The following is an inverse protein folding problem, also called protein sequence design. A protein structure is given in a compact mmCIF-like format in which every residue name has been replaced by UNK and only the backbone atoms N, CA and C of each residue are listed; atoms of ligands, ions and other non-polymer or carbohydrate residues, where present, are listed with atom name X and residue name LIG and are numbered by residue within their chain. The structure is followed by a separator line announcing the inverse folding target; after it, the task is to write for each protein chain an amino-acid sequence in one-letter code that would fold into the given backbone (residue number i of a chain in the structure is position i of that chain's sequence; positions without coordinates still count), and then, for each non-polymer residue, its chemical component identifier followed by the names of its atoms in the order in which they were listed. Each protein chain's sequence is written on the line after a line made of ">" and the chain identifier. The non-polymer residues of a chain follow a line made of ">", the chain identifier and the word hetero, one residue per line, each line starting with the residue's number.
data_IF_874010487245
#
_entry.id   IF_874010487245
#
_cell.length_a   1.000
_cell.length_b   1.000
_cell.length_c   1.000
_cell.angle_alpha   90.00
_cell.angle_beta   90.00
_cell.angle_gamma   90.00
#
_symmetry.space_group_name_H-M   'P 1'
#
loop_
_entity.id
_entity.type
_entity.pdbx_description
1 polymer ?
#
# COMPACT_ATOMS: atom_id res chain seq x y z
N UNK A 1 7.36 -15.94 31.38
CA UNK A 1 6.26 -14.94 32.19
C UNK A 1 5.68 -15.36 33.05
N UNK A 2 4.62 -16.39 33.23
CA UNK A 2 3.76 -16.48 33.85
C UNK A 2 4.64 -16.67 35.60
N UNK A 3 5.98 -16.89 35.72
CA UNK A 3 6.43 -17.24 36.96
C UNK A 3 6.74 -15.36 37.27
N UNK A 4 6.90 -14.85 36.88
CA UNK A 4 7.42 -13.55 37.15
C UNK A 4 6.51 -12.77 37.49
N UNK A 5 4.91 -12.47 36.62
CA UNK A 5 3.58 -11.84 37.05
C UNK A 5 3.48 -12.20 38.25
N UNK A 6 3.14 -13.80 38.43
CA UNK A 6 2.88 -14.48 39.67
C UNK A 6 3.66 -13.52 41.00
N UNK A 7 5.11 -13.32 40.75
CA UNK A 7 5.95 -12.81 41.96
C UNK A 7 5.96 -11.02 41.83
N UNK A 8 4.74 -10.12 41.03
CA UNK A 8 4.73 -9.05 41.17
C UNK A 8 5.75 -8.21 40.18
N UNK A 9 6.04 -8.86 38.86
CA UNK A 9 6.58 -8.42 38.14
C UNK A 9 5.36 -6.88 37.71
N UNK A 10 5.99 -5.71 37.35
CA UNK A 10 4.92 -4.67 36.73
C UNK A 10 4.44 -4.93 35.18
N UNK A 11 3.59 -5.38 34.49
CA UNK A 11 2.95 -5.44 33.21
C UNK A 11 3.21 -4.16 32.42
N UNK A 12 3.13 -3.06 33.12
CA UNK A 12 3.20 -1.20 32.77
C UNK A 12 4.56 -1.08 32.47
N UNK A 13 5.77 -2.15 33.11
CA UNK A 13 6.80 -1.63 33.23
C UNK A 13 6.92 -0.93 31.18
N UNK A 14 8.11 -0.21 30.95
CA UNK A 14 8.04 0.50 29.49
C UNK A 14 9.18 0.73 29.41
N UNK A 15 9.89 0.46 28.07
CA UNK A 15 11.10 1.16 27.72
C UNK A 15 11.40 2.58 27.62
N UNK A 16 12.60 2.87 26.68
CA UNK A 16 12.94 4.14 26.26
C UNK A 16 12.24 4.80 25.04
N UNK A 17 11.41 3.98 24.62
CA UNK A 17 10.48 4.48 23.29
C UNK A 17 8.78 4.07 23.85
N UNK A 18 8.62 3.66 25.22
CA UNK A 18 6.79 3.71 25.27
C UNK A 18 6.95 2.20 25.20
N UNK A 19 7.49 1.21 24.95
CA UNK A 19 7.21 -0.31 24.45
C UNK A 19 7.05 -1.16 25.68
N UNK A 20 5.62 -1.79 26.17
CA UNK A 20 5.35 -2.65 26.96
C UNK A 20 5.88 -3.66 26.66
N UNK A 21 5.50 -4.70 27.79
CA UNK A 21 5.50 -6.74 27.29
C UNK A 21 4.42 -7.02 26.43
N UNK A 22 3.27 -6.34 26.64
CA UNK A 22 1.81 -6.38 25.66
C UNK A 22 2.35 -6.18 24.45
N UNK A 23 2.99 -4.92 24.12
CA UNK A 23 3.43 -4.49 22.54
C UNK A 23 4.44 -5.52 21.90
N UNK A 24 5.37 -6.35 22.93
CA UNK A 24 6.08 -6.85 22.46
C UNK A 24 5.05 -8.47 22.02
N UNK A 25 4.58 -8.56 22.84
CA UNK A 25 3.54 -10.27 22.92
C UNK A 25 3.18 -10.06 21.10
N UNK A 26 2.28 -8.94 20.71
CA UNK A 26 1.56 -8.70 20.03
C UNK A 26 2.73 -8.18 18.52
N UNK A 27 3.59 -7.66 19.22
CA UNK A 27 5.10 -7.93 17.50
C UNK A 27 5.98 -9.11 17.33
N UNK A 28 5.58 -10.55 18.45
CA UNK A 28 5.66 -11.42 18.16
C UNK A 28 4.30 -12.67 17.69
N UNK A 29 2.64 -11.81 17.40
CA UNK A 29 1.96 -12.57 17.14
C UNK A 29 1.23 -13.37 18.13
N UNK A 30 1.70 -13.04 19.50
CA UNK A 30 1.61 -14.33 20.25
C UNK A 30 0.10 -13.92 21.29
N UNK A 31 -1.20 -14.73 20.58
CA UNK A 31 -2.28 -14.24 21.48
C UNK A 31 -2.33 -15.01 23.15
N UNK A 32 -1.66 -15.80 22.97
CA UNK A 32 -1.72 -16.23 24.32
C UNK A 32 -0.89 -15.55 24.99
N UNK A 33 0.25 -15.30 25.03
CA UNK A 33 0.75 -14.16 26.22
C UNK A 33 0.16 -12.68 26.14
N UNK A 34 -0.54 -12.23 25.21
CA UNK A 34 -0.56 -11.36 25.12
C UNK A 34 -2.82 -11.44 25.90
N UNK A 35 -2.76 -12.43 25.92
CA UNK A 35 -4.17 -12.75 26.58
C UNK A 35 -3.76 -13.24 28.31
N UNK A 36 -2.80 -13.60 28.64
CA UNK A 36 -1.80 -14.07 30.14
C UNK A 36 -1.69 -12.67 30.27
N UNK A 37 -1.00 -11.73 29.49
CA UNK A 37 -0.62 -10.24 30.01
C UNK A 37 -1.93 -9.49 30.70
N UNK A 38 -3.10 -9.32 29.66
CA UNK A 38 -4.18 -8.87 30.11
C UNK A 38 -5.04 -9.25 31.29
N UNK A 39 -5.20 -10.69 31.44
CA UNK A 39 -5.38 -11.01 32.56
C UNK A 39 -5.11 -11.03 33.99
N UNK A 40 -3.86 -10.18 34.04
CA UNK A 40 -2.96 -10.04 34.95
C UNK A 40 -3.16 -8.07 34.88
N UNK A 41 -3.76 -7.38 34.70
CA UNK A 41 -3.99 -6.37 34.30
C UNK A 41 -2.91 -4.98 33.66
N UNK A 42 -2.54 -6.24 32.45
CA UNK A 42 -1.55 -6.00 31.59
C UNK A 42 -2.24 -3.80 30.51
N UNK A 43 -1.70 -2.85 30.25
CA UNK A 43 -2.37 -1.80 29.77
C UNK A 43 -2.48 -1.82 28.60
N UNK A 44 -3.81 -1.65 28.36
CA UNK A 44 -4.43 -1.99 27.09
C UNK A 44 -4.56 -0.99 26.45
N UNK A 45 -4.83 0.05 26.76
CA UNK A 45 -4.61 1.46 26.10
C UNK A 45 -3.19 1.74 26.12
N UNK A 46 -2.13 0.98 26.85
CA UNK A 46 -0.81 1.94 26.87
C UNK A 46 0.01 1.98 25.14
N UNK A 47 0.43 3.18 25.20
CA UNK A 47 0.71 3.93 23.94
C UNK A 47 2.64 3.71 24.07
N UNK A 48 2.79 3.11 22.69
CA UNK A 48 4.22 3.19 22.25
C UNK A 48 4.26 4.28 20.97
N UNK A 49 5.11 5.17 20.91
CA UNK A 49 5.41 5.84 20.16
C UNK A 49 4.05 6.74 19.25
N UNK A 50 2.51 6.75 20.26
CA UNK A 50 1.59 7.08 20.01
C UNK A 50 0.33 6.21 19.11
N UNK A 51 0.87 4.97 18.97
CA UNK A 51 0.42 3.67 18.26
C UNK A 51 -0.96 3.11 19.84
N UNK A 52 -1.85 2.61 19.32
CA UNK A 52 -2.23 1.55 20.51
C UNK A 52 -2.36 0.33 20.25
N UNK A 53 -2.26 -0.82 21.14
CA UNK A 53 -1.58 -2.11 21.04
C UNK A 53 -2.29 -2.86 19.93
N UNK A 54 -3.99 -2.60 19.89
CA UNK A 54 -4.65 -2.71 18.85
C UNK A 54 -4.72 -2.34 18.01
N UNK A 55 -3.94 -0.72 17.65
CA UNK A 55 -3.76 -0.32 16.25
C UNK A 55 -2.65 -1.46 15.62
N UNK A 56 -1.61 -1.34 16.68
CA UNK A 56 -0.26 -2.61 16.19
C UNK A 56 -0.75 -3.78 15.55
N UNK A 57 -1.72 -4.52 16.45
CA UNK A 57 -2.20 -5.74 16.13
C UNK A 57 -2.90 -5.47 14.42
N UNK A 58 -3.49 -4.69 14.05
CA UNK A 58 -3.92 -3.96 12.94
C UNK A 58 -3.66 -4.06 11.72
N UNK A 59 -1.97 -3.37 12.07
CA UNK A 59 -1.17 -3.05 11.23
C UNK A 59 -0.62 -4.22 10.87
N UNK A 60 -0.26 -5.37 11.50
CA UNK A 60 0.18 -6.74 11.48
C UNK A 60 -0.83 -7.91 10.96
N UNK A 61 -2.18 -7.49 10.55
CA UNK A 61 -3.11 -8.17 10.68
C UNK A 61 -3.09 -9.36 11.38
N UNK A 62 -2.87 -9.17 12.71
CA UNK A 62 -2.92 -10.07 14.04
C UNK A 62 -4.38 -10.49 14.40
N UNK A 63 -5.26 -10.60 13.49
CA UNK A 63 -6.43 -11.09 13.97
C UNK A 63 -6.77 -11.28 15.21
N UNK A 64 -5.96 -12.62 15.82
CA UNK A 64 -5.92 -13.19 16.91
C UNK A 64 -5.73 -12.82 18.45
N UNK A 65 -4.44 -11.15 17.85
CA UNK A 65 -4.56 -10.53 18.89
C UNK A 65 -5.42 -9.20 19.09
N UNK A 66 -5.99 -9.72 17.65
CA UNK A 66 -6.60 -7.74 17.78
C UNK A 66 -8.36 -8.81 18.69
N UNK A 67 -8.78 -9.97 18.16
CA UNK A 67 -10.00 -10.52 19.35
C UNK A 67 -9.70 -10.49 20.97
N UNK A 68 -8.41 -11.01 20.98
CA UNK A 68 -8.15 -11.00 22.59
C UNK A 68 -7.92 -9.68 22.61
N UNK A 69 -7.35 -8.17 22.38
CA UNK A 69 -7.80 -7.47 22.85
C UNK A 69 -9.44 -6.41 22.82
N UNK A 70 -9.85 -6.49 21.78
CA UNK A 70 -11.50 -6.45 21.94
C UNK A 70 -12.46 -7.32 23.27
N UNK A 71 -11.60 -8.48 23.53
CA UNK A 71 -12.48 -9.35 24.80
C UNK A 71 -11.89 -8.49 25.93
N UNK A 72 -10.81 -8.11 25.85
CA UNK A 72 -10.40 -7.10 27.15
C UNK A 72 -11.33 -5.75 27.13
N UNK A 73 -12.27 -5.28 26.19
CA UNK A 73 -12.30 -4.18 26.21
C UNK A 73 -11.67 -2.85 25.91
N UNK A 74 -10.55 -3.63 24.71
CA UNK A 74 -9.71 -2.15 24.04
C UNK A 74 -10.96 -1.21 22.90
N UNK A 75 -10.30 0.11 22.78
CA UNK A 75 -11.50 0.59 22.27
C UNK A 75 -11.15 0.55 20.97
N UNK A 76 -12.14 -0.18 20.12
CA UNK A 76 -12.36 -0.03 18.53
C UNK A 76 -12.17 1.34 17.86
N UNK A 77 -12.52 2.30 18.80
CA UNK A 77 -12.84 3.20 17.61
C UNK A 77 -11.64 4.45 18.21
N UNK A 78 -10.64 4.18 19.07
CA UNK A 78 -9.37 5.30 19.38
C UNK A 78 -8.60 5.06 18.46
N UNK A 79 -8.42 6.61 18.16
CA UNK A 79 -7.59 6.84 16.81
C UNK A 79 -5.71 7.36 17.79
N UNK A 80 -5.07 7.23 16.20
CA UNK A 80 -3.58 7.38 16.74
C UNK A 80 -3.45 9.10 16.62
N UNK A 81 -2.03 9.70 17.19
CA UNK A 81 -2.17 10.84 16.73
C UNK A 81 -1.73 11.91 15.32
N UNK A 82 -2.03 10.47 14.02
CA UNK A 82 -2.64 11.15 13.05
C UNK A 82 -4.25 10.94 12.31
N UNK A 83 -4.86 10.33 13.19
CA UNK A 83 -6.48 10.22 12.81
C UNK A 83 -6.72 8.95 12.67
N UNK A 84 -5.59 8.04 12.41
CA UNK A 84 -5.88 6.49 12.29
C UNK A 84 -6.69 5.98 13.07
N UNK A 85 -7.72 5.41 12.66
CA UNK A 85 -8.50 4.29 13.82
C UNK A 85 -8.44 3.16 13.37
N UNK A 86 -8.59 1.89 13.88
CA UNK A 86 -8.42 -0.15 13.47
C UNK A 86 -9.22 0.08 12.53
N UNK A 87 -10.08 0.25 12.24
CA UNK A 87 -11.12 0.20 10.93
C UNK A 87 -10.12 0.73 9.70
N UNK A 88 -9.67 2.32 10.33
CA UNK A 88 -8.87 2.73 9.14
C UNK A 88 -7.69 2.01 8.45
N UNK A 89 -7.44 1.21 9.63
CA UNK A 89 -5.77 0.63 8.83
C UNK A 89 -6.27 -1.34 8.60
N UNK A 90 -6.98 -1.50 9.01
CA UNK A 90 -7.70 -2.57 8.30
C UNK A 90 -8.18 -2.84 7.02
N UNK A 91 -8.96 -1.54 6.34
CA UNK A 91 -9.05 -1.11 5.18
C UNK A 91 -7.98 -0.82 4.24
N UNK A 92 -7.09 -0.04 4.48
CA UNK A 92 -5.87 0.21 4.17
C UNK A 92 -5.40 -1.33 3.38
N UNK A 93 -5.08 -2.65 4.68
CA UNK A 93 -4.77 -3.52 4.59
C UNK A 93 -6.12 -4.42 3.67
N UNK A 94 -7.02 -3.94 2.87
CA UNK A 94 -7.55 -5.13 2.33
C UNK A 94 -8.01 -6.16 2.87
N UNK A 95 -8.01 -6.37 4.75
CA UNK A 95 -8.60 -7.39 5.46
C UNK A 95 -9.44 -6.98 5.84
N UNK A 96 -10.82 -8.10 4.88
CA UNK A 96 -12.06 -7.86 5.49
C UNK A 96 -12.12 -8.72 6.79
N UNK A 97 -11.67 -9.97 7.35
CA UNK A 97 -11.62 -10.62 8.42
C UNK A 97 -11.40 -9.70 9.63
N UNK A 98 -10.23 -8.45 9.79
CA UNK A 98 -9.84 -7.58 10.45
C UNK A 98 -11.05 -6.78 10.35
N UNK A 99 -11.58 -6.23 9.76
CA UNK A 99 -12.90 -5.22 9.42
C UNK A 99 -14.21 -5.89 9.84
N UNK A 100 -14.02 -6.96 10.06
CA UNK A 100 -15.36 -7.97 10.68
C UNK A 100 -15.43 -7.98 11.92
N UNK A 101 -13.94 -8.22 12.65
CA UNK A 101 -13.62 -8.22 14.20
C UNK A 101 -13.93 -7.01 14.73
N UNK A 102 -13.58 -5.76 14.24
CA UNK A 102 -13.46 -4.25 14.74
C UNK A 102 -15.11 -4.02 14.46
N UNK A 103 -15.85 -4.24 13.44
CA UNK A 103 -17.32 -4.15 13.20
C UNK A 103 -18.00 -4.47 14.31
N UNK A 104 -17.64 -6.19 14.54
CA UNK A 104 -18.71 -6.98 15.49
C UNK A 104 -18.27 -5.98 17.42
N UNK A 105 -16.78 -5.54 17.43
CA UNK A 105 -16.78 -5.03 18.45
C UNK A 105 -17.33 -3.59 19.07
N UNK A 106 -18.26 -3.27 17.55
CA UNK A 106 -18.74 -1.93 17.59
C UNK A 106 -17.69 -0.54 17.24
N UNK A 107 -16.90 -0.99 16.01
CA UNK A 107 -15.93 0.25 15.53
C UNK A 107 -17.36 0.97 15.05
N UNK A 108 -17.00 2.15 14.33
CA UNK A 108 -18.00 3.04 13.88
C UNK A 108 -17.79 2.92 12.37
N UNK A 109 -18.01 2.62 11.63
CA UNK A 109 -18.09 2.47 10.12
C UNK A 109 -17.98 3.85 8.97
N UNK A 110 -18.80 5.03 9.58
CA UNK A 110 -18.84 5.82 9.35
C UNK A 110 -17.80 7.07 10.03
N UNK A 111 -16.89 6.56 10.91
CA UNK A 111 -15.91 7.65 11.85
C UNK A 111 -14.91 8.05 10.83
N UNK A 112 -14.86 7.83 10.17
CA UNK A 112 -13.76 8.18 8.95
C UNK A 112 -14.42 7.69 7.50
N UNK A 113 -13.84 8.81 6.46
CA UNK A 113 -14.26 8.53 5.41
C UNK A 113 -13.81 6.93 4.10
N UNK A 114 -14.15 5.82 4.63
CA UNK A 114 -13.61 4.43 4.41
C UNK A 114 -13.59 4.32 3.08
N UNK A 115 -15.18 4.44 2.32
CA UNK A 115 -14.87 4.33 0.93
C UNK A 115 -13.94 5.00 -0.05
N UNK A 116 -13.62 5.97 0.14
CA UNK A 116 -12.57 6.43 -0.64
C UNK A 116 -11.35 5.21 -1.03
N UNK A 117 -11.05 4.71 0.45
CA UNK A 117 -10.01 3.89 0.30
C UNK A 117 -9.91 2.41 -0.61
N UNK A 118 -10.96 1.69 -0.63
CA UNK A 118 -11.63 0.41 -0.91
C UNK A 118 -11.60 0.62 -2.27
N UNK A 119 -11.88 1.82 -3.25
CA UNK A 119 -12.31 1.83 -4.26
C UNK A 119 -11.82 0.66 -5.30
N UNK A 120 -10.14 0.57 -5.41
CA UNK A 120 -9.54 -0.54 -5.93
C UNK A 120 -10.09 -1.63 -5.44
N UNK A 121 -10.28 -2.06 -4.24
CA UNK A 121 -10.74 -3.33 -3.89
C UNK A 121 -13.03 -3.30 -3.79
N UNK A 122 -13.00 -3.57 -5.17
CA UNK A 122 -14.67 -3.82 -5.24
C UNK A 122 -15.05 -4.75 -3.98
N UNK A 123 -14.68 -5.75 -4.09
CA UNK A 123 -15.00 -6.91 -2.67
C UNK A 123 -15.02 -5.68 -1.34
N UNK A 124 -14.23 -5.26 -0.66
CA UNK A 124 -14.01 -4.59 -0.05
C UNK A 124 -15.01 -2.96 0.14
N UNK A 125 -14.99 -2.60 -1.26
CA UNK A 125 -16.09 -1.62 -1.05
C UNK A 125 -17.66 -2.20 -1.01
N UNK A 126 -18.04 -3.25 -1.58
CA UNK A 126 -19.25 -3.34 -1.23
C UNK A 126 -19.34 -4.35 -0.16
N UNK A 127 -18.23 -4.35 0.97
CA UNK A 127 -18.49 -5.07 1.83
C UNK A 127 -18.38 -3.52 3.07
N UNK A 128 -17.68 -3.33 3.03
CA UNK A 128 -17.94 -1.65 3.60
C UNK A 128 -19.69 -0.91 3.49
N UNK A 129 -20.24 -0.97 2.70
CA UNK A 129 -21.81 -0.74 2.06
C UNK A 129 -22.56 -1.35 2.54
N UNK A 130 -22.67 -2.64 2.57
CA UNK A 130 -23.13 -3.76 3.54
C UNK A 130 -23.19 -3.49 5.04
N UNK A 131 -22.07 -3.11 5.41
CA UNK A 131 -21.47 -2.85 6.67
C UNK A 131 -22.31 -1.40 7.23
N UNK A 132 -23.07 -0.66 6.38
CA UNK A 132 -23.50 0.70 6.83
C UNK A 132 -22.61 2.06 6.31
N UNK A 133 -21.68 1.44 5.95
CA UNK A 133 -20.78 3.12 5.68
C UNK A 133 -21.58 3.89 4.80
N UNK A 134 -21.83 5.20 4.26
CA UNK A 134 -22.70 6.13 4.24
C UNK A 134 -21.93 6.88 2.95
N UNK A 135 -22.59 6.38 2.09
CA UNK A 135 -22.00 6.77 0.41
C UNK A 135 -21.87 7.81 0.27
N UNK A 136 -22.68 9.22 1.11
CA UNK A 136 -22.83 10.75 1.07
C UNK A 136 -21.75 11.32 1.93
N UNK A 137 -21.50 10.60 2.98
CA UNK A 137 -20.48 10.88 3.93
C UNK A 137 -19.27 11.67 2.99
N UNK A 138 -19.38 12.98 3.69
CA UNK A 138 -17.58 13.67 2.65
C UNK A 138 -16.57 13.50 3.70
N UNK A 139 -15.38 13.18 2.81
CA UNK A 139 -14.21 13.31 3.44
C UNK A 139 -13.68 14.52 3.92
N UNK A 140 -12.59 14.43 4.76
CA UNK A 140 -11.88 15.55 5.38
C UNK A 140 -11.70 17.22 4.65
N UNK A 141 -11.57 16.42 2.99
CA UNK A 141 -11.31 17.57 2.49
C UNK A 141 -13.22 18.08 1.82
N UNK A 142 -14.21 17.67 2.18
CA UNK A 142 -15.64 18.05 1.97
C UNK A 142 -15.71 17.09 0.49
N UNK A 143 -15.09 16.17 0.15
CA UNK A 143 -15.53 15.71 -1.26
C UNK A 143 -16.55 14.37 -0.99
N UNK A 144 -17.68 13.85 -1.71
CA UNK A 144 -18.40 12.57 -1.92
C UNK A 144 -17.57 11.64 -2.50
N UNK A 145 -17.48 10.63 -1.97
CA UNK A 145 -17.08 9.08 -2.19
C UNK A 145 -17.48 8.99 -4.30
N UNK A 146 -18.60 9.63 -4.52
CA UNK A 146 -19.42 9.56 -5.80
C UNK A 146 -18.57 10.37 -6.66
N UNK A 147 -17.82 11.68 -5.96
CA UNK A 147 -16.97 12.65 -6.71
C UNK A 147 -15.70 12.05 -6.92
N UNK A 148 -15.14 10.91 -6.08
CA UNK A 148 -14.07 10.85 -6.22
C UNK A 148 -13.92 9.76 -7.30
N UNK A 149 -14.55 8.58 -6.95
CA UNK A 149 -15.31 7.84 -8.09
C UNK A 149 -15.00 8.23 -9.73
N UNK A 150 -16.21 8.97 -9.55
CA UNK A 150 -16.07 9.96 -11.06
C UNK A 150 -14.85 10.67 -11.65
N UNK A 151 -13.99 10.90 -10.64
CA UNK A 151 -12.33 11.28 -11.25
C UNK A 151 -11.40 10.30 -11.48
N UNK A 152 -11.57 9.15 -10.59
CA UNK A 152 -10.78 8.13 -10.66
C UNK A 152 -11.28 7.20 -11.83
N UNK A 153 -12.14 6.92 -11.82
CA UNK A 153 -12.68 6.79 -13.62
C UNK A 153 -12.14 7.72 -14.58
N UNK A 154 -12.14 9.11 -14.48
CA UNK A 154 -12.13 9.78 -15.70
C UNK A 154 -10.47 9.60 -16.29
N UNK A 155 -9.61 9.59 -14.81
CA UNK A 155 -8.24 9.21 -14.92
C UNK A 155 -8.09 8.20 -15.26
N UNK A 156 -8.77 7.55 -15.26
CA UNK A 156 -8.34 5.82 -16.44
C UNK A 156 -8.84 5.76 -17.09
N UNK A 157 -10.31 5.96 -17.68
CA UNK A 157 -10.46 6.37 -19.11
C UNK A 157 -9.13 7.68 -19.55
N UNK A 158 -9.21 8.74 -19.36
CA UNK A 158 -7.71 9.25 -19.65
C UNK A 158 -6.26 8.60 -20.23
N UNK A 159 -6.12 7.51 -19.15
CA UNK A 159 -4.92 6.79 -18.92
C UNK A 159 -4.79 5.56 -20.32
N UNK A 160 -6.00 4.79 -19.94
CA UNK A 160 -6.30 3.82 -21.47
C UNK A 160 -6.34 4.61 -22.18
N UNK A 161 -6.77 5.87 -22.90
CA UNK A 161 -6.95 6.82 -24.17
C UNK A 161 -5.50 7.07 -24.72
N UNK A 162 -4.56 7.29 -23.42
CA UNK A 162 -3.02 8.00 -23.78
C UNK A 162 -2.35 6.38 -24.26
N UNK A 163 -2.67 5.22 -23.29
CA UNK A 163 -1.42 4.16 -23.70
C UNK A 163 -2.22 3.77 -25.24
N UNK A 164 -3.77 3.37 -25.47
CA UNK A 164 -3.95 3.30 -26.87
C UNK A 164 -3.50 4.08 -28.22
N UNK A 165 -3.44 5.22 -27.95
CA UNK A 165 -2.74 6.31 -28.75
C UNK A 165 -1.57 6.15 -28.61
N UNK A 166 -0.41 6.03 -27.76
CA UNK A 166 0.86 5.59 -27.70
C UNK A 166 1.28 4.51 -28.69
N UNK A 167 0.97 3.51 -28.25
CA UNK A 167 0.91 1.65 -29.04
C UNK A 167 0.37 2.34 -30.28
N UNK A 168 -0.27 3.17 -30.69
CA UNK A 168 -0.83 3.03 -32.17
C UNK A 168 -0.10 3.68 -32.98
N UNK A 169 0.87 4.45 -32.27
CA UNK A 169 1.81 5.50 -32.44
C UNK A 169 2.88 4.57 -33.06
N UNK A 170 3.15 3.67 -31.65
CA UNK A 170 4.53 3.19 -31.87
C UNK A 170 4.36 2.18 -33.18
N UNK A 171 3.23 1.49 -33.38
CA UNK A 171 3.03 0.62 -34.73
C UNK A 171 3.13 1.02 -35.44
N UNK A 172 2.87 2.12 -35.98
CA UNK A 172 3.35 3.14 -36.98
C UNK A 172 4.41 4.10 -37.16
N UNK A 173 5.40 3.35 -36.41
CA UNK A 173 6.97 3.95 -36.06
C UNK A 173 6.92 5.51 -36.05
N UNK A 174 6.09 6.47 -35.25
CA UNK A 174 5.76 7.64 -34.82
C UNK A 174 6.59 7.45 -33.58
N UNK A 175 8.00 7.52 -33.66
CA UNK A 175 8.13 7.45 -31.87
C UNK A 175 8.33 8.05 -31.82
N UNK A 176 8.38 9.62 -31.87
CA UNK A 176 8.11 10.95 -31.12
C UNK A 176 6.95 11.28 -30.24
N UNK A 177 5.55 10.76 -31.21
CA UNK A 177 4.53 11.08 -30.90
C UNK A 177 3.79 10.17 -29.77
N UNK A 178 4.63 8.96 -29.84
CA UNK A 178 4.63 7.49 -28.81
C UNK A 178 4.93 8.18 -27.74
N UNK A 179 6.56 8.55 -27.28
CA UNK A 179 7.32 9.01 -26.36
C UNK A 179 6.23 10.57 -25.85
N UNK A 180 5.52 11.47 -26.80
CA UNK A 180 5.08 12.30 -25.89
C UNK A 180 4.00 11.51 -24.93
N UNK A 181 2.88 10.71 -25.69
CA UNK A 181 1.79 10.21 -24.92
C UNK A 181 2.18 8.84 -23.85
N UNK A 182 3.32 8.66 -24.28
CA UNK A 182 3.69 7.61 -22.94
C UNK A 182 4.02 8.74 -21.87
N UNK A 183 4.90 9.88 -21.95
CA UNK A 183 5.32 10.77 -21.06
C UNK A 183 4.24 10.82 -19.82
N UNK A 184 2.90 11.72 -21.01
CA UNK A 184 1.66 12.13 -20.44
C UNK A 184 1.20 10.68 -19.36
N UNK A 185 0.99 9.62 -20.14
CA UNK A 185 0.57 7.99 -19.16
C UNK A 185 1.14 8.09 -18.03
N UNK A 186 2.87 8.19 -17.83
CA UNK A 186 3.29 8.16 -16.78
C UNK A 186 3.00 9.36 -15.70
N UNK A 187 2.75 10.57 -16.10
CA UNK A 187 1.69 11.30 -15.16
C UNK A 187 0.48 11.33 -14.17
N UNK A 188 0.04 10.38 -15.50
CA UNK A 188 -0.97 9.93 -14.63
C UNK A 188 -0.98 8.52 -14.23
N UNK A 189 0.00 7.49 -14.34
CA UNK A 189 0.25 6.20 -13.60
C UNK A 189 1.82 6.13 -13.49
N UNK A 190 2.68 6.86 -12.33
CA UNK A 190 4.04 7.10 -12.56
C UNK A 190 4.59 5.49 -12.14
N UNK A 191 4.08 4.30 -11.77
CA UNK A 191 4.40 3.15 -11.04
C UNK A 191 3.90 2.08 -12.41
N UNK A 192 3.07 2.29 -13.71
CA UNK A 192 3.08 1.38 -14.44
C UNK A 192 4.32 1.03 -15.63
N UNK A 193 4.94 0.14 -14.85
CA UNK A 193 6.03 -0.68 -15.33
C UNK A 193 5.85 -1.02 -17.04
N UNK A 194 4.66 -1.05 -17.66
CA UNK A 194 4.54 -1.30 -18.87
C UNK A 194 4.72 0.20 -20.11
N UNK A 195 4.60 1.22 -19.38
CA UNK A 195 4.16 2.33 -19.76
C UNK A 195 5.63 2.66 -19.76
N UNK A 196 6.45 2.53 -18.88
CA UNK A 196 7.95 2.91 -18.66
C UNK A 196 8.88 1.81 -19.52
N UNK A 197 8.43 0.71 -20.02
CA UNK A 197 8.85 -0.44 -20.76
C UNK A 197 8.69 0.08 -22.50
N UNK A 198 7.78 0.53 -22.54
CA UNK A 198 7.06 1.05 -23.82
C UNK A 198 7.52 2.35 -24.33
N UNK A 199 7.88 3.03 -23.31
CA UNK A 199 8.56 4.64 -23.19
C UNK A 199 10.14 4.17 -24.11
N UNK A 200 10.60 3.82 -23.29
CA UNK A 200 12.44 2.81 -23.03
C UNK A 200 12.26 2.74 -24.91
N UNK A 201 11.40 1.38 -24.84
CA UNK A 201 11.74 0.80 -26.39
C UNK A 201 11.51 1.96 -27.68
N UNK A 202 10.53 3.16 -27.50
CA UNK A 202 10.37 4.35 -28.22
C UNK A 202 11.83 4.96 -28.22
N UNK A 203 12.57 5.31 -27.51
CA UNK A 203 13.79 5.96 -26.79
C UNK A 203 14.72 5.04 -27.74
N UNK A 204 14.50 3.86 -27.63
CA UNK A 204 15.80 2.98 -28.25
C UNK A 204 15.16 3.16 -30.12
N UNK A 205 14.05 3.15 -30.53
CA UNK A 205 13.93 3.18 -31.52
C UNK A 205 14.11 4.40 -32.31
N UNK A 206 14.17 5.59 -31.49
CA UNK A 206 14.33 6.70 -31.71
C UNK A 206 15.72 6.98 -32.19
N UNK A 207 16.57 6.34 -31.42
CA UNK A 207 18.43 5.88 -31.25
C UNK A 207 18.15 6.98 -30.27
N UNK A 208 17.95 7.33 -29.27
CA UNK A 208 18.52 8.11 -27.89
C UNK A 208 18.45 7.08 -26.66
N UNK A 209 19.04 6.06 -26.99
CA UNK A 209 19.74 5.07 -25.24
C UNK A 209 20.01 6.31 -24.27
N UNK A 210 20.28 7.30 -24.18
CA UNK A 210 20.69 8.17 -22.98
C UNK A 210 19.04 8.67 -22.01
N UNK A 211 18.34 8.40 -22.54
CA UNK A 211 16.72 9.09 -22.24
C UNK A 211 16.51 7.38 -21.88
N UNK A 212 16.73 6.37 -23.22
CA UNK A 212 15.66 5.06 -23.01
C UNK A 212 16.15 4.55 -21.41
N UNK A 213 16.74 4.93 -20.50
CA UNK A 213 17.12 4.70 -18.92
C UNK A 213 17.27 5.60 -18.17
N UNK A 214 17.40 6.87 -18.41
CA UNK A 214 17.79 7.96 -17.78
C UNK A 214 17.07 8.32 -16.57
N UNK A 215 16.36 7.49 -15.98
CA UNK A 215 15.66 8.07 -14.94
C UNK A 215 14.89 6.90 -13.68
N UNK A 216 15.69 5.91 -14.11
CA UNK A 216 15.17 4.34 -12.97
C UNK A 216 16.31 3.39 -12.42
N UNK A 217 16.13 3.15 -11.81
CA UNK A 217 16.75 1.79 -11.38
C UNK A 217 15.60 0.35 -11.83
N UNK A 218 16.14 -0.11 -13.10
CA UNK A 218 16.04 -0.90 -13.46
C UNK A 218 16.04 -2.46 -13.22
N UNK A 219 15.25 -3.37 -12.95
CA UNK A 219 15.64 -4.44 -12.36
C UNK A 219 16.13 -5.43 -13.54
N UNK A 220 16.52 -6.48 -13.18
CA UNK A 220 16.85 -7.76 -14.02
C UNK A 220 15.82 -8.31 -15.02
N UNK A 221 14.45 -7.87 -14.64
CA UNK A 221 13.36 -8.72 -14.84
C UNK A 221 12.99 -7.78 -16.78
N UNK A 222 12.86 -6.29 -15.94
CA UNK A 222 13.36 -5.53 -17.17
C UNK A 222 13.77 -5.36 -18.17
N UNK A 223 15.14 -5.62 -18.06
CA UNK A 223 16.28 -6.15 -18.81
C UNK A 223 16.06 -7.20 -19.47
N UNK A 224 16.24 -8.59 -19.13
CA UNK A 224 15.11 -9.64 -19.77
C UNK A 224 14.12 -9.61 -21.02
N UNK A 225 13.43 -8.48 -20.20
CA UNK A 225 11.89 -8.48 -21.20
C UNK A 225 12.52 -7.31 -22.60
N UNK A 226 13.39 -6.71 -22.43
CA UNK A 226 13.82 -5.87 -23.71
C UNK A 226 14.78 -6.29 -24.64
N UNK A 227 15.77 -7.76 -24.08
CA UNK A 227 16.69 -8.78 -24.84
C UNK A 227 15.62 -10.08 -25.35
N UNK A 228 14.12 -10.06 -25.22
CA UNK A 228 13.05 -10.75 -26.07
C UNK A 228 12.72 -9.45 -26.82
N UNK A 229 13.04 -8.18 -27.02
CA UNK A 229 12.55 -7.18 -28.17
C UNK A 229 13.40 -7.44 -29.62
N UNK A 230 12.86 -7.45 -30.72
CA UNK A 230 13.79 -7.51 -31.62
C UNK A 230 14.24 -6.31 -31.98
N UNK A 231 15.30 -5.11 -31.42
CA UNK A 231 15.83 -4.14 -31.55
C UNK A 231 17.04 -4.28 -32.56
N UNK A 232 17.17 -2.96 -32.97
CA UNK A 232 18.19 -2.89 -34.23
C UNK A 232 19.23 -3.15 -34.10
N UNK A 233 20.20 -3.93 -34.37
CA UNK A 233 20.95 -4.47 -33.89
C UNK A 233 22.16 -3.72 -34.59
N UNK A 234 22.16 -2.79 -35.44
CA UNK A 234 23.26 -1.83 -36.19
C UNK A 234 23.18 -0.71 -35.14
N UNK A 235 22.05 0.17 -34.46
CA UNK A 235 22.28 1.15 -33.68
C UNK A 235 23.25 0.86 -32.45
N UNK A 236 24.61 1.24 -32.48
CA UNK A 236 25.26 1.75 -31.73
C UNK A 236 25.15 2.60 -30.14
N UNK A 237 23.78 3.35 -30.53
CA UNK A 237 23.43 4.12 -29.27
C UNK A 237 22.65 2.75 -28.14
N UNK A 238 21.44 2.35 -28.89
CA UNK A 238 21.10 0.96 -28.34
C UNK A 238 22.24 -0.05 -27.82
N UNK A 239 23.03 -0.29 -28.20
CA UNK A 239 24.02 -1.01 -27.87
C UNK A 239 25.25 -0.57 -26.67
N UNK A 240 25.61 0.19 -26.86
CA UNK A 240 26.42 1.47 -25.67
C UNK A 240 25.42 1.33 -24.41
N UNK A 241 24.23 1.84 -24.78
CA UNK A 241 23.08 2.05 -23.22
C UNK A 241 22.76 0.09 -22.93
N UNK A 242 22.58 -0.43 -23.31
CA UNK A 242 22.51 -2.04 -23.08
C UNK A 242 23.78 -2.84 -22.20
N UNK A 243 25.10 -2.17 -22.92
CA UNK A 243 26.11 -2.38 -22.24
C UNK A 243 26.27 -1.94 -21.03
N UNK A 244 26.39 -0.17 -21.08
CA UNK A 244 26.57 0.54 -19.62
C UNK A 244 25.48 0.01 -18.31
N UNK A 245 24.10 -0.38 -18.93
CA UNK A 245 23.40 -0.81 -17.91
C UNK A 245 23.30 -2.50 -17.14
N UNK A 246 24.13 -3.92 -18.31
CA UNK A 246 24.07 -4.73 -17.93
C UNK A 246 25.55 -4.60 -16.71
N UNK A 247 26.04 -3.71 -17.49
CA UNK A 247 27.56 -3.25 -16.39
C UNK A 247 27.01 -3.14 -14.69
N UNK A 248 26.33 -1.94 -15.31
CA UNK A 248 25.56 -1.76 -13.15
C UNK A 248 24.52 -3.03 -12.87
N UNK A 249 23.69 -3.65 -13.41
CA UNK A 249 23.19 -4.72 -12.80
C UNK A 249 24.57 -5.59 -12.00
N UNK A 250 25.75 -6.11 -12.79
CA UNK A 250 26.00 -6.87 -11.84
C UNK A 250 27.16 -6.34 -10.91
N UNK A 251 27.11 -5.20 -10.96
CA UNK A 251 28.03 -4.10 -9.70
C UNK A 251 26.87 -4.35 -8.68
N UNK A 252 25.70 -4.21 -8.33
CA UNK A 252 24.67 -4.13 -7.70
C UNK A 252 24.04 -5.51 -6.78
N UNK A 253 25.14 -6.97 -7.04
CA UNK A 253 24.85 -8.05 -6.39
C UNK A 253 26.02 -8.48 -5.68
#
# INVERSE_FOLDING_TARGET
>A
MRYLLDHGANPDARDRDGFTSLHSAILQGNAEILDMLLSRGGPIEARNIAETPLILATCMAYCSCMKALLRYNADPNRVTSGFFSPLFVAVINDSIECVEVLLKAGADVNKTPLLELAFDSGEMFDYLLEAGADPNKPNDYGRLPIEIAAEMAQSKKRLERLKWKAESALSRKDYMVSIFLFSYAMMEDPNDATIHANSSLCWLQFGDGKHAFGGMEYDKAFMAFLKGLSLDPTNRDIEKALKHWNKKLTTHN
#
